data_IF_918271338527
#
_entry.id   IF_918271338527
#
_cell.length_a   1.000
_cell.length_b   1.000
_cell.length_c   1.000
_cell.angle_alpha   90.00
_cell.angle_beta   90.00
_cell.angle_gamma   90.00
#
_symmetry.space_group_name_H-M   'P 1'
#
loop_
_entity.id
_entity.type
_entity.pdbx_description
1 polymer ?
#
# COMPACT_ATOMS: atom_id res chain seq x y z
N UNK A 1 -16.51 0.99 8.51
CA UNK A 1 -16.08 0.89 7.07
C UNK A 1 -15.59 -0.65 7.23
N UNK A 2 -16.24 -1.22 5.77
CA UNK A 2 -15.67 -2.20 5.74
C UNK A 2 -14.87 -3.23 4.58
N UNK A 3 -13.65 -3.84 5.33
CA UNK A 3 -12.63 -4.07 4.78
C UNK A 3 -12.47 -5.50 4.34
N UNK A 4 -13.49 -5.76 3.98
CA UNK A 4 -13.46 -7.08 2.92
C UNK A 4 -13.88 -6.38 0.93
N UNK A 5 -14.11 -4.80 1.41
CA UNK A 5 -14.30 -4.38 -0.32
C UNK A 5 -13.55 -3.14 -0.04
N UNK A 6 -12.85 -2.78 -0.72
CA UNK A 6 -11.62 -1.45 -1.26
C UNK A 6 -11.53 -1.17 -2.61
N UNK A 7 -11.17 0.01 -2.94
CA UNK A 7 -10.99 0.54 -4.16
C UNK A 7 -9.50 0.89 -4.35
N UNK A 8 -8.76 1.11 -5.35
CA UNK A 8 -7.80 1.83 -5.65
C UNK A 8 -7.80 2.51 -6.89
N UNK A 9 -7.51 3.83 -7.34
CA UNK A 9 -7.92 4.42 -8.02
C UNK A 9 -6.51 4.32 -8.67
N UNK A 10 -5.45 4.70 -8.12
CA UNK A 10 -4.06 5.57 -8.74
C UNK A 10 -3.19 3.35 -8.42
N UNK A 11 -3.85 2.27 -8.05
CA UNK A 11 -2.92 1.59 -8.02
C UNK A 11 -2.11 1.46 -6.67
N UNK A 12 -2.12 2.76 -5.79
CA UNK A 12 -0.93 2.70 -4.95
C UNK A 12 -1.78 3.05 -3.35
N UNK A 13 -2.65 3.74 -3.71
CA UNK A 13 -3.33 4.16 -2.71
C UNK A 13 -4.70 3.37 -2.48
N UNK A 14 -5.36 2.94 -1.24
CA UNK A 14 -6.38 2.17 -0.63
C UNK A 14 -7.18 2.73 0.16
N UNK A 15 -8.56 2.87 -0.48
CA UNK A 15 -9.82 3.07 0.07
C UNK A 15 -10.50 1.77 0.20
N UNK A 16 -10.81 1.28 1.73
CA UNK A 16 -12.05 1.02 1.97
C UNK A 16 -13.64 1.05 1.78
N UNK A 17 -14.02 0.30 1.63
CA UNK A 17 -15.56 0.63 1.73
C UNK A 17 -16.56 1.23 2.62
N UNK A 18 -17.32 1.64 2.28
CA UNK A 18 -17.87 2.07 4.06
C UNK A 18 -19.03 0.90 4.05
N UNK A 19 -19.09 1.16 5.65
CA UNK A 19 -20.03 -0.31 5.82
C UNK A 19 -21.58 0.40 6.13
N UNK A 20 -22.12 1.75 6.02
CA UNK A 20 -23.26 2.29 5.42
C UNK A 20 -23.05 3.24 4.45
N UNK A 21 -24.25 3.31 3.78
CA UNK A 21 -24.19 3.69 2.21
C UNK A 21 -26.00 4.02 1.75
N UNK A 22 -25.98 4.53 0.94
CA UNK A 22 -26.94 4.52 0.07
C UNK A 22 -27.12 4.13 -1.08
N UNK A 23 -28.26 3.02 -1.65
CA UNK A 23 -27.71 3.11 -2.98
C UNK A 23 -29.35 2.40 -3.64
N UNK A 24 -29.40 3.78 -4.70
CA UNK A 24 -30.70 2.97 -5.92
C UNK A 24 -31.88 3.58 -4.42
N UNK A 25 -32.15 4.22 -3.38
CA UNK A 25 -32.82 4.43 -2.82
C UNK A 25 -32.82 3.55 -1.52
N UNK A 26 -32.06 2.68 -1.93
CA UNK A 26 -32.21 1.70 -0.47
C UNK A 26 -30.92 1.96 0.25
N UNK A 27 -31.01 1.68 1.87
CA UNK A 27 -30.20 2.18 2.68
C UNK A 27 -29.49 0.72 3.29
N UNK A 28 -27.99 0.81 3.39
CA UNK A 28 -27.95 -0.53 3.48
C UNK A 28 -26.64 -0.43 4.24
N UNK A 29 -26.62 -1.23 5.31
CA UNK A 29 -26.02 -1.19 6.78
C UNK A 29 -25.09 -2.58 7.30
N UNK A 30 -24.12 -2.31 7.18
CA UNK A 30 -23.24 -3.98 7.13
C UNK A 30 -23.31 -4.85 6.01
N UNK A 31 -23.69 -4.70 4.95
CA UNK A 31 -23.89 -5.52 4.04
C UNK A 31 -22.28 -6.08 3.14
N UNK A 32 -22.63 -7.66 3.26
CA UNK A 32 -21.68 -8.00 2.24
C UNK A 32 -21.95 -8.74 0.87
N UNK A 33 -22.69 -7.88 0.01
CA UNK A 33 -23.31 -8.11 -0.74
C UNK A 33 -21.91 -7.53 -1.95
N UNK A 34 -21.69 -8.40 -2.61
CA UNK A 34 -20.45 -8.13 -3.44
C UNK A 34 -20.96 -7.36 -4.45
N UNK A 35 -22.23 -8.19 -5.18
CA UNK A 35 -22.27 -6.98 -6.10
C UNK A 35 -23.24 -5.68 -5.73
N UNK A 36 -23.39 -5.38 -4.85
CA UNK A 36 -24.02 -4.17 -4.09
C UNK A 36 -22.42 -3.31 -4.44
N UNK A 37 -21.39 -3.45 -3.29
CA UNK A 37 -20.30 -2.97 -3.68
C UNK A 37 -19.65 -2.68 -4.66
N UNK A 38 -19.64 -3.88 -5.71
CA UNK A 38 -19.52 -3.49 -7.14
C UNK A 38 -20.53 -2.56 -7.68
N UNK A 39 -21.35 -2.27 -7.67
CA UNK A 39 -21.97 -1.48 -8.23
C UNK A 39 -21.59 0.11 -7.62
N UNK A 40 -21.50 0.20 -6.64
CA UNK A 40 -20.71 1.59 -6.38
C UNK A 40 -19.40 1.93 -6.18
N UNK A 41 -19.04 1.07 -6.83
CA UNK A 41 -17.17 1.22 -7.46
C UNK A 41 -15.86 0.71 -6.33
N UNK A 42 -17.00 -0.44 -5.46
CA UNK A 42 -15.42 -1.06 -4.69
C UNK A 42 -15.79 -2.38 -4.76
N UNK A 43 -14.50 -3.38 -4.85
CA UNK A 43 -14.54 -4.42 -5.19
C UNK A 43 -13.84 -5.50 -3.63
N UNK A 44 -14.21 -6.58 -4.03
CA UNK A 44 -13.72 -7.66 -2.69
C UNK A 44 -12.17 -7.48 -3.29
N UNK A 45 -12.07 -7.38 -1.79
CA UNK A 45 -10.21 -7.00 -1.21
C UNK A 45 -9.52 -8.13 -0.84
N UNK A 46 -8.43 -8.56 -1.48
CA UNK A 46 -7.86 -10.11 -1.35
C UNK A 46 -6.37 -9.07 -0.81
N UNK A 47 -5.99 -8.97 0.64
CA UNK A 47 -4.96 -9.24 1.31
C UNK A 47 -3.91 -10.39 1.14
N UNK A 48 -2.89 -9.56 1.01
CA UNK A 48 -1.83 -10.97 0.98
C UNK A 48 -0.43 -10.14 1.80
N UNK A 49 0.34 -11.43 1.91
CA UNK A 49 1.49 -10.91 3.11
C UNK A 49 2.58 -10.79 2.05
N UNK A 50 3.31 -9.30 2.92
CA UNK A 50 4.59 -8.88 1.99
C UNK A 50 6.06 -10.47 2.45
N UNK A 51 6.21 -10.26 1.45
CA UNK A 51 7.32 -10.70 1.25
C UNK A 51 8.67 -10.55 1.95
N UNK A 52 9.15 -11.83 2.27
CA UNK A 52 10.10 -11.52 3.23
C UNK A 52 11.76 -11.97 2.52
N UNK A 53 12.74 -11.36 2.20
CA UNK A 53 13.85 -11.57 1.55
C UNK A 53 15.13 -10.68 1.48
N UNK A 54 16.00 -11.28 2.18
CA UNK A 54 17.03 -10.80 2.92
C UNK A 54 17.90 -9.54 1.55
N UNK A 55 18.08 -8.26 1.50
CA UNK A 55 18.52 -7.06 0.64
C UNK A 55 17.12 -6.64 0.09
N UNK A 56 15.95 -6.94 0.19
CA UNK A 56 15.24 -6.15 -0.53
C UNK A 56 13.67 -5.93 0.34
N UNK A 57 13.50 -4.77 -0.47
CA UNK A 57 12.17 -4.35 0.73
C UNK A 57 10.96 -4.56 -0.28
N UNK A 58 9.79 -4.54 0.23
CA UNK A 58 8.61 -4.63 -0.74
C UNK A 58 7.65 -3.23 -0.72
N UNK A 59 7.36 -2.83 -1.41
CA UNK A 59 5.53 -1.87 -1.65
C UNK A 59 4.29 -2.74 -1.89
N UNK A 60 3.60 -2.13 -1.40
CA UNK A 60 2.38 -2.53 -1.55
C UNK A 60 1.68 -2.11 -2.92
N UNK A 61 1.19 -2.67 -3.80
CA UNK A 61 0.61 -1.89 -4.91
C UNK A 61 -0.86 -3.38 -5.45
N UNK A 62 -2.06 -2.66 -5.53
CA UNK A 62 -2.81 -3.14 -6.00
C UNK A 62 -3.50 -2.97 -7.53
N UNK A 63 -4.37 -4.36 -8.01
CA UNK A 63 -4.82 -4.26 -9.26
C UNK A 63 -6.14 -5.10 -9.02
N UNK A 64 -6.69 -4.55 -9.90
CA UNK A 64 -8.45 -5.01 -10.17
C UNK A 64 -8.12 -6.28 -11.01
N UNK A 65 -8.54 -8.07 -10.74
CA UNK A 65 -8.85 -9.08 -11.11
C UNK A 65 -9.51 -9.67 -11.30
N UNK A 66 -10.49 -9.51 -12.49
CA UNK A 66 -11.77 -10.78 -12.08
C UNK A 66 -12.58 -10.47 -11.57
N UNK A 67 -12.80 -9.19 -11.27
CA UNK A 67 -13.79 -8.54 -10.10
C UNK A 67 -13.42 -8.47 -8.61
N UNK A 68 -11.84 -8.66 -8.72
CA UNK A 68 -11.55 -8.83 -6.93
C UNK A 68 -10.58 -7.73 -6.88
N UNK A 69 -10.24 -7.00 -5.80
CA UNK A 69 -8.95 -5.81 -6.03
C UNK A 69 -7.60 -6.69 -4.85
N UNK A 70 -6.85 -6.95 -5.91
CA UNK A 70 -5.42 -7.69 -5.21
C UNK A 70 -4.48 -6.87 -4.77
N UNK A 71 -4.34 -7.55 -3.47
CA UNK A 71 -3.06 -6.82 -3.13
C UNK A 71 -1.71 -7.15 -3.54
N UNK A 72 -0.39 -6.86 -4.29
CA UNK A 72 0.29 -7.16 -4.89
C UNK A 72 1.39 -6.41 -4.04
N UNK A 73 2.67 -6.90 -4.35
CA UNK A 73 4.06 -6.82 -3.96
C UNK A 73 4.91 -5.81 -5.02
N UNK A 74 5.73 -4.71 -4.67
CA UNK A 74 6.64 -4.77 -5.56
C UNK A 74 7.85 -5.06 -5.01
N UNK A 75 9.12 -5.68 -5.47
CA UNK A 75 10.32 -6.25 -4.89
C UNK A 75 11.09 -4.65 -5.69
N UNK A 76 11.55 -4.22 -4.64
CA UNK A 76 13.18 -3.23 -4.49
C UNK A 76 14.22 -4.18 -3.81
N UNK A 77 15.32 -3.56 -4.69
CA UNK A 77 16.56 -4.15 -3.42
C UNK A 77 17.23 -2.53 -2.41
N UNK A 78 17.10 -3.63 -1.91
CA UNK A 78 18.06 -2.72 -0.58
C UNK A 78 19.14 -1.81 -0.76
N UNK A 79 19.48 -0.28 -1.65
CA UNK A 79 20.37 0.11 -1.76
C UNK A 79 21.87 -0.22 -0.91
N UNK A 80 22.79 -0.66 -1.80
CA UNK A 80 24.22 -1.56 -1.14
C UNK A 80 25.13 -0.06 -0.90
N UNK A 81 24.31 1.41 -1.06
CA UNK A 81 25.00 2.27 -0.49
C UNK A 81 25.03 2.39 0.94
N UNK A 82 23.74 1.71 1.47
CA UNK A 82 23.85 1.70 2.52
C UNK A 82 25.20 1.21 3.43
N UNK A 83 25.36 0.37 2.76
CA UNK A 83 26.81 0.03 3.70
C UNK A 83 27.99 0.97 3.91
N UNK A 84 28.21 1.54 2.75
CA UNK A 84 28.86 2.64 2.49
C UNK A 84 28.77 3.37 2.81
N UNK A 85 27.39 3.66 2.77
CA UNK A 85 26.43 5.31 3.41
C UNK A 85 26.79 4.91 5.00
N UNK A 86 27.16 4.33 5.74
CA UNK A 86 28.24 4.27 7.44
C UNK A 86 28.99 5.40 7.51
N UNK A 87 30.20 4.50 6.36
CA UNK A 87 31.38 5.92 6.48
C UNK A 87 31.32 7.25 5.59
N UNK A 88 30.49 7.17 4.67
CA UNK A 88 30.00 8.55 4.51
C UNK A 88 29.83 9.22 5.57
N UNK A 89 28.76 8.64 6.03
CA UNK A 89 28.06 9.48 7.05
C UNK A 89 28.91 10.43 8.59
N UNK A 90 29.77 9.19 8.63
CA UNK A 90 31.13 9.43 9.35
C UNK A 90 31.55 10.03 9.05
N UNK A 91 32.11 10.19 8.00
CA UNK A 91 32.83 11.43 7.21
C UNK A 91 32.43 12.92 7.35
N UNK A 92 31.12 12.87 6.56
CA UNK A 92 30.60 13.70 6.79
C UNK A 92 30.47 14.80 8.34
N UNK A 93 30.14 13.77 9.27
CA UNK A 93 30.23 14.52 10.34
C UNK A 93 31.70 14.67 10.97
N UNK A 94 32.40 14.15 10.66
CA UNK A 94 33.92 14.61 11.08
C UNK A 94 34.46 16.00 10.55
N UNK A 95 33.93 15.96 9.22
CA UNK A 95 34.83 16.79 8.56
C UNK A 95 33.43 18.45 8.74
N UNK A 96 32.40 18.29 8.76
CA UNK A 96 31.25 19.18 8.53
C UNK A 96 30.83 19.89 9.91
N UNK A 97 31.31 19.79 10.11
CA UNK A 97 30.05 20.15 10.55
C UNK A 97 30.62 20.24 10.13
N UNK A 98 30.65 20.50 10.10
CA UNK A 98 30.57 20.66 9.84
C UNK A 98 30.32 20.37 8.94
N UNK A 99 30.32 20.37 9.16
CA UNK A 99 30.55 20.62 8.45
C UNK A 99 30.34 20.35 8.58
N UNK A 100 30.27 20.92 8.55
CA UNK A 100 30.54 20.52 8.12
C UNK A 100 30.80 21.22 7.99
N UNK A 101 31.39 20.76 8.59
CA UNK A 101 32.09 20.66 7.98
C UNK A 101 32.41 21.30 7.96
N UNK A 102 32.57 21.08 7.84
CA UNK A 102 33.07 21.07 7.28
C UNK A 102 32.74 20.69 7.07
#
# INVERSE_FOLDING_TARGET
MNRNFAKSEDGISLEFAPSEFEFNGVRYNATNSEEIYNAIGYFRFERTEAPVKDGFYYVPFYEEENGALLQKWREHEIPKEESFGEEEIKKAIAEGVNSIDE
#
